data_IF_077732966806
#
_entry.id   IF_077732966806
#
_cell.length_a   1.000
_cell.length_b   1.000
_cell.length_c   1.000
_cell.angle_alpha   90.00
_cell.angle_beta   90.00
_cell.angle_gamma   90.00
#
_symmetry.space_group_name_H-M   'P 1'
#
loop_
_entity.id
_entity.type
_entity.pdbx_description
1 polymer ?
#
# COMPACT_ATOMS: atom_id res chain seq x y z
N UNK A 1 13.55 1.22 17.04
CA UNK A 1 15.22 1.13 17.25
C UNK A 1 15.85 0.68 15.96
N UNK A 2 16.55 1.83 16.00
CA UNK A 2 17.61 1.74 15.18
C UNK A 2 18.76 0.79 15.33
N UNK A 3 19.06 -0.36 15.05
CA UNK A 3 20.12 -1.15 15.17
C UNK A 3 19.75 -2.62 15.85
N UNK A 4 18.30 -2.78 15.92
CA UNK A 4 18.12 -4.13 15.84
C UNK A 4 17.91 -4.88 15.01
N UNK A 5 18.45 -6.23 14.88
CA UNK A 5 18.01 -7.56 14.05
C UNK A 5 16.59 -7.19 13.59
N UNK A 6 16.50 -6.82 12.41
CA UNK A 6 14.56 -7.08 12.33
C UNK A 6 14.83 -8.74 11.54
N UNK A 7 13.44 -9.26 13.05
CA UNK A 7 13.31 -10.94 12.52
C UNK A 7 12.63 -11.29 11.29
N UNK A 8 12.11 -10.11 10.86
CA UNK A 8 11.05 -10.82 9.38
C UNK A 8 12.00 -10.15 8.25
N UNK A 9 13.05 -9.79 8.07
CA UNK A 9 14.32 -9.49 7.02
C UNK A 9 15.67 -10.92 6.93
N UNK A 10 15.67 -11.80 7.69
CA UNK A 10 16.35 -13.05 7.99
C UNK A 10 15.85 -13.22 6.81
N UNK A 11 17.24 -14.30 6.12
CA UNK A 11 17.14 -14.58 4.79
C UNK A 11 16.62 -15.95 5.35
N UNK A 12 15.54 -16.73 4.41
CA UNK A 12 14.77 -18.13 4.13
C UNK A 12 15.48 -19.05 4.05
N UNK A 13 17.50 -18.91 3.61
CA UNK A 13 18.20 -20.09 3.91
C UNK A 13 18.12 -20.55 4.96
N UNK A 14 18.41 -21.93 4.86
CA UNK A 14 18.31 -22.84 5.87
C UNK A 14 19.49 -23.05 7.12
N UNK A 15 20.30 -22.92 6.70
CA UNK A 15 21.93 -22.56 7.40
C UNK A 15 21.77 -20.92 7.76
N UNK A 16 21.27 -20.11 7.13
CA UNK A 16 20.84 -19.03 8.13
C UNK A 16 20.12 -18.67 9.14
N UNK A 17 19.03 -19.84 8.73
CA UNK A 17 17.82 -19.81 10.44
C UNK A 17 18.31 -20.59 11.40
N UNK A 18 19.17 -21.62 10.73
CA UNK A 18 19.60 -22.07 11.79
C UNK A 18 20.42 -21.99 12.83
N UNK A 19 21.16 -21.06 12.80
CA UNK A 19 22.12 -20.43 13.69
C UNK A 19 20.68 -20.06 15.03
N UNK A 20 19.50 -19.63 14.49
CA UNK A 20 18.66 -19.47 15.51
C UNK A 20 18.06 -20.39 16.67
N UNK A 21 18.66 -20.88 17.33
CA UNK A 21 18.53 -22.28 18.29
C UNK A 21 17.96 -21.69 19.24
N UNK A 22 17.30 -22.78 19.97
CA UNK A 22 16.77 -22.63 21.42
C UNK A 22 17.34 -23.93 22.22
N UNK A 23 17.29 -23.08 23.67
CA UNK A 23 18.05 -24.10 24.59
C UNK A 23 16.67 -25.68 24.66
N UNK A 24 16.49 -26.48 23.76
CA UNK A 24 16.33 -27.26 24.30
C UNK A 24 16.66 -28.55 25.24
N UNK A 25 17.21 -28.10 26.13
CA UNK A 25 17.54 -28.98 27.24
C UNK A 25 16.94 -28.39 28.38
N UNK A 26 16.27 -26.97 28.05
CA UNK A 26 15.46 -26.43 29.10
C UNK A 26 13.87 -26.32 28.98
N UNK A 27 13.61 -27.23 27.81
CA UNK A 27 11.81 -27.85 27.40
C UNK A 27 11.35 -26.73 26.56
N UNK A 28 12.50 -25.59 25.84
CA UNK A 28 11.85 -24.49 24.95
C UNK A 28 11.56 -25.05 23.62
N UNK A 29 10.06 -24.59 23.27
CA UNK A 29 9.93 -24.60 21.96
C UNK A 29 9.44 -23.49 21.18
N UNK A 30 9.81 -23.94 19.66
CA UNK A 30 9.18 -22.41 19.12
C UNK A 30 7.86 -22.54 18.51
N UNK A 31 6.71 -21.68 19.04
CA UNK A 31 5.50 -21.56 18.57
C UNK A 31 5.46 -20.24 17.44
N UNK A 32 4.69 -20.55 16.66
CA UNK A 32 4.63 -19.49 15.57
C UNK A 32 3.63 -19.95 14.26
N UNK A 33 2.92 -18.54 14.03
CA UNK A 33 1.43 -18.70 13.68
C UNK A 33 1.64 -17.32 12.15
N UNK A 34 0.95 -17.58 11.39
CA UNK A 34 0.70 -16.48 11.10
C UNK A 34 -0.54 -16.58 9.93
N UNK A 35 -1.00 -15.12 9.84
CA UNK A 35 -2.42 -15.10 9.50
C UNK A 35 -2.15 -15.43 7.53
N UNK A 36 -3.41 -16.38 7.39
CA UNK A 36 -3.83 -16.10 5.63
C UNK A 36 -4.06 -14.62 5.18
N UNK A 37 -3.21 -13.80 4.60
CA UNK A 37 -4.15 -12.37 3.61
C UNK A 37 -4.67 -11.80 5.01
N UNK A 38 -3.92 -11.44 6.00
CA UNK A 38 -4.50 -10.48 6.97
C UNK A 38 -4.77 -9.31 6.31
N UNK A 39 -3.63 -8.50 5.65
CA UNK A 39 -3.80 -7.38 5.28
C UNK A 39 -4.88 -6.75 4.25
N UNK A 40 -5.33 -8.04 3.37
CA UNK A 40 -6.27 -7.86 2.66
C UNK A 40 -7.58 -7.96 3.26
N UNK A 41 -7.80 -9.25 4.65
CA UNK A 41 -8.89 -9.32 5.09
C UNK A 41 -9.22 -8.07 6.13
N UNK A 42 -7.77 -6.92 6.52
CA UNK A 42 -8.15 -5.86 7.26
C UNK A 42 -8.72 -4.80 6.11
N UNK A 43 -8.28 -5.12 4.82
CA UNK A 43 -8.37 -3.90 3.77
C UNK A 43 -9.82 -4.40 3.99
N UNK A 44 -10.37 -5.32 3.62
CA UNK A 44 -11.90 -5.54 3.15
C UNK A 44 -12.95 -4.92 4.27
N UNK A 45 -12.37 -5.22 5.48
CA UNK A 45 -13.25 -4.78 6.74
C UNK A 45 -13.15 -2.85 6.97
N UNK A 46 -11.84 -2.56 6.04
CA UNK A 46 -12.26 -1.03 5.65
C UNK A 46 -13.07 -0.55 4.52
N UNK A 47 -12.98 -1.01 3.92
CA UNK A 47 -13.78 -0.66 2.45
C UNK A 47 -14.96 -1.23 2.45
N UNK A 48 -15.29 -2.22 3.26
CA UNK A 48 -16.95 -2.75 3.14
C UNK A 48 -17.10 -3.18 1.78
N UNK A 49 -16.62 -3.47 1.13
CA UNK A 49 -16.77 -4.04 -0.24
C UNK A 49 -17.37 -5.80 -0.48
N UNK A 50 -18.60 -5.88 -0.77
CA UNK A 50 -19.51 -6.97 -1.25
C UNK A 50 -19.20 -8.03 -1.46
N UNK A 51 -18.15 -7.22 -3.06
CA UNK A 51 -17.33 -7.88 -4.04
C UNK A 51 -16.34 -8.80 -3.42
N UNK A 52 -15.42 -8.06 -2.95
CA UNK A 52 -14.13 -8.39 -2.31
C UNK A 52 -14.39 -9.18 -0.93
N UNK A 53 -15.47 -9.15 -0.31
CA UNK A 53 -16.27 -9.88 0.72
C UNK A 53 -16.34 -11.61 0.42
N UNK A 54 -17.03 -11.38 -1.03
CA UNK A 54 -17.74 -12.85 -1.13
C UNK A 54 -16.69 -13.54 -1.78
N UNK A 55 -15.53 -12.62 -2.39
CA UNK A 55 -14.19 -13.30 -2.85
C UNK A 55 -13.98 -14.00 -1.88
N UNK A 56 -13.30 -13.28 -0.97
CA UNK A 56 -12.01 -13.97 0.24
C UNK A 56 -13.23 -15.19 0.59
N UNK A 57 -14.29 -14.85 1.28
CA UNK A 57 -15.48 -16.03 1.66
C UNK A 57 -15.03 -17.22 0.91
N UNK A 58 -15.37 -17.36 -0.32
CA UNK A 58 -14.90 -18.21 -1.32
C UNK A 58 -13.61 -18.62 -1.66
N UNK A 59 -12.38 -18.27 -0.44
CA UNK A 59 -11.15 -18.70 -0.97
C UNK A 59 -10.24 -18.15 -1.72
N UNK A 60 -10.96 -17.30 -2.86
CA UNK A 60 -10.01 -16.87 -4.11
C UNK A 60 -9.45 -15.40 -3.38
N UNK A 61 -8.06 -15.58 -3.96
CA UNK A 61 -6.94 -14.49 -3.14
C UNK A 61 -6.96 -13.30 -4.03
N UNK A 62 -7.22 -12.36 -3.44
CA UNK A 62 -7.37 -10.99 -4.51
C UNK A 62 -6.03 -11.08 -5.15
N UNK A 63 -4.91 -11.04 -4.95
CA UNK A 63 -3.45 -11.37 -5.92
C UNK A 63 -4.00 -12.15 -6.89
N UNK A 64 -4.74 -13.31 -6.89
CA UNK A 64 -4.62 -14.08 -8.17
C UNK A 64 -4.90 -13.85 -9.15
N UNK A 65 -6.34 -13.10 -8.72
CA UNK A 65 -7.43 -12.24 -9.54
C UNK A 65 -6.36 -10.80 -9.89
N UNK A 66 -5.94 -10.38 -9.46
CA UNK A 66 -5.17 -9.02 -9.78
C UNK A 66 -4.10 -9.52 -10.83
N UNK A 67 -3.29 -10.32 -10.66
CA UNK A 67 -2.02 -11.47 -11.59
C UNK A 67 -3.08 -11.66 -12.74
N UNK A 68 -3.91 -12.30 -13.03
CA UNK A 68 -4.97 -12.49 -13.82
C UNK A 68 -5.24 -11.59 -14.81
N UNK A 69 -5.54 -10.39 -14.17
CA UNK A 69 -5.76 -9.03 -15.23
C UNK A 69 -4.46 -8.29 -15.80
N UNK A 70 -3.27 -8.69 -14.36
CA UNK A 70 -2.00 -8.12 -15.40
C UNK A 70 -1.20 -8.99 -16.48
N UNK A 71 -1.58 -10.09 -16.29
CA UNK A 71 -0.73 -11.28 -16.93
C UNK A 71 -1.47 -11.77 -18.15
N UNK A 72 -2.69 -11.22 -17.86
CA UNK A 72 -3.80 -12.53 -18.97
C UNK A 72 -4.33 -13.29 -19.14
N UNK A 73 -3.72 -14.11 -17.72
CA UNK A 73 -3.98 -15.71 -17.25
C UNK A 73 -5.07 -16.08 -16.94
N UNK A 74 -6.10 -17.03 -17.11
CA UNK A 74 -7.47 -17.01 -16.46
C UNK A 74 -7.00 -17.33 -14.65
N UNK A 75 -8.30 -16.96 -13.87
CA UNK A 75 -7.65 -17.23 -13.09
C UNK A 75 -7.18 -18.61 -12.35
N UNK A 76 -8.54 -19.34 -12.92
CA UNK A 76 -8.71 -20.65 -12.65
C UNK A 76 -7.18 -21.23 -12.40
N UNK A 77 -5.96 -21.22 -13.46
CA UNK A 77 -4.53 -21.15 -13.66
C UNK A 77 -3.54 -20.48 -13.22
N UNK A 78 -4.44 -19.34 -11.95
CA UNK A 78 -3.33 -18.58 -11.73
C UNK A 78 -3.37 -18.69 -10.16
N UNK A 79 -1.89 -19.65 -9.76
CA UNK A 79 -1.95 -19.40 -8.62
C UNK A 79 -0.01 -20.53 -8.69
N UNK A 80 0.61 -20.07 -7.44
CA UNK A 80 1.92 -20.41 -7.19
C UNK A 80 2.41 -21.67 -7.81
N UNK A 81 1.85 -22.35 -7.87
CA UNK A 81 2.75 -23.93 -8.48
C UNK A 81 2.60 -23.67 -10.41
N UNK A 82 1.72 -23.05 -10.93
CA UNK A 82 1.39 -22.89 -12.37
C UNK A 82 2.44 -21.94 -12.99
N UNK A 83 2.51 -20.44 -12.23
CA UNK A 83 2.97 -19.15 -12.65
C UNK A 83 3.51 -18.56 -11.23
N UNK A 84 4.64 -19.34 -10.66
CA UNK A 84 4.89 -18.53 -9.66
C UNK A 84 5.81 -17.58 -9.59
N UNK A 85 6.56 -16.89 -10.89
CA UNK A 85 6.66 -15.35 -10.91
C UNK A 85 5.63 -14.40 -10.85
N UNK A 86 4.41 -14.88 -11.89
CA UNK A 86 3.35 -13.79 -12.14
C UNK A 86 2.31 -13.79 -11.14
N UNK A 87 2.55 -15.11 -10.29
CA UNK A 87 1.82 -14.94 -8.68
C UNK A 87 2.59 -14.19 -8.02
N UNK A 88 3.61 -14.01 -7.90
CA UNK A 88 4.59 -13.27 -6.79
C UNK A 88 4.45 -11.84 -7.25
N UNK A 89 4.62 -11.17 -8.26
CA UNK A 89 4.36 -10.44 -8.85
C UNK A 89 2.75 -9.66 -8.74
N UNK A 90 2.12 -10.71 -8.91
CA UNK A 90 0.40 -10.09 -8.71
C UNK A 90 0.31 -9.57 -7.03
N UNK A 91 0.45 -10.89 -5.79
CA UNK A 91 0.57 -10.05 -4.96
C UNK A 91 1.21 -8.71 -4.32
N UNK A 92 2.81 -8.31 -5.17
CA UNK A 92 3.61 -7.32 -4.51
C UNK A 92 2.90 -6.06 -5.58
N UNK A 93 1.89 -6.10 -6.76
CA UNK A 93 0.95 -5.10 -6.71
C UNK A 93 -0.01 -4.70 -6.09
N UNK A 94 -1.07 -6.20 -5.51
CA UNK A 94 -2.11 -5.84 -4.34
C UNK A 94 -1.54 -4.89 -3.62
N UNK A 95 -0.63 -5.23 -2.88
CA UNK A 95 -0.10 -4.55 -1.41
C UNK A 95 0.47 -3.07 -1.86
N UNK A 96 1.38 -3.04 -2.91
CA UNK A 96 1.34 -1.71 -3.25
C UNK A 96 -0.39 -1.19 -3.37
N UNK A 97 -1.18 -1.59 -4.69
CA UNK A 97 -2.11 -0.91 -4.88
C UNK A 97 -2.77 -0.60 -3.72
N UNK A 98 -2.92 -1.44 -2.41
CA UNK A 98 -3.70 -1.32 -1.00
C UNK A 98 -2.97 0.14 -0.58
N UNK A 99 -1.83 0.12 -0.73
CA UNK A 99 -0.80 1.23 0.18
C UNK A 99 -0.89 2.23 -1.03
N UNK A 100 -1.64 2.55 -1.67
CA UNK A 100 -1.80 3.41 -2.65
C UNK A 100 -0.77 4.04 -3.59
N UNK A 101 0.10 3.07 -4.61
CA UNK A 101 0.76 2.85 -4.88
C UNK A 101 0.23 3.15 -6.77
N UNK A 102 0.68 3.91 -7.73
CA UNK A 102 0.19 4.52 -8.68
C UNK A 102 0.71 3.48 -9.94
N UNK A 103 0.17 3.51 -10.87
CA UNK A 103 0.77 2.56 -12.39
C UNK A 103 2.07 2.60 -12.63
N UNK A 104 3.03 3.58 -12.55
CA UNK A 104 4.24 3.73 -12.83
C UNK A 104 5.22 2.70 -11.75
N UNK A 105 4.76 2.85 -10.54
CA UNK A 105 5.45 2.01 -9.14
C UNK A 105 4.56 0.40 -9.57
N UNK A 106 3.54 0.00 -10.10
CA UNK A 106 3.21 -1.33 -10.10
C UNK A 106 3.83 -2.38 -11.77
N UNK A 107 4.15 -0.76 -12.69
CA UNK A 107 4.93 -1.45 -14.15
C UNK A 107 6.02 -1.84 -13.44
N UNK A 108 6.87 -1.11 -12.73
CA UNK A 108 8.57 -1.40 -12.34
C UNK A 108 8.71 -2.87 -11.59
N UNK A 109 7.56 -2.96 -10.95
CA UNK A 109 6.89 -4.50 -9.75
C UNK A 109 7.10 -5.68 -11.06
N UNK A 110 5.98 -5.38 -11.59
CA UNK A 110 4.97 -6.39 -12.79
C UNK A 110 6.37 -6.91 -14.14
N UNK A 111 7.23 -5.58 -14.42
CA UNK A 111 7.37 -5.79 -15.63
C UNK A 111 6.30 -5.13 -16.67
N UNK A 112 5.17 -5.26 -17.31
CA UNK A 112 4.53 -4.60 -17.69
C UNK A 112 4.58 -3.29 -18.15
N UNK A 113 3.96 -2.19 -18.88
CA UNK A 113 4.20 -1.02 -19.59
C UNK A 113 3.16 -0.55 -18.59
N UNK A 114 3.25 0.57 -18.31
CA UNK A 114 2.41 1.26 -17.85
C UNK A 114 0.75 1.33 -18.27
N UNK A 115 0.70 0.99 -19.64
CA UNK A 115 -0.87 1.41 -20.21
C UNK A 115 -1.23 -0.24 -19.86
N UNK A 116 -0.97 -1.26 -19.58
CA UNK A 116 -0.98 -3.02 -19.45
C UNK A 116 -1.67 -2.38 -17.65
N UNK A 117 -0.67 -1.94 -17.14
CA UNK A 117 -1.10 -1.97 -15.93
C UNK A 117 -2.28 -1.27 -15.52
N UNK A 118 -2.56 -0.09 -15.95
CA UNK A 118 -3.92 1.11 -15.88
C UNK A 118 -4.85 0.64 -16.33
N UNK A 119 -4.75 -0.20 -17.37
CA UNK A 119 -5.82 -1.31 -17.96
C UNK A 119 -6.44 -2.48 -16.33
N UNK A 120 -5.42 -2.91 -16.08
CA UNK A 120 -5.69 -4.14 -15.09
C UNK A 120 -6.11 -3.15 -13.87
N UNK A 121 -5.71 -2.38 -13.20
CA UNK A 121 -5.98 -1.36 -12.13
C UNK A 121 -7.50 -0.83 -12.79
N UNK A 122 -7.57 -0.65 -13.39
CA UNK A 122 -9.01 -0.26 -13.89
C UNK A 122 -10.02 -1.11 -13.80
N UNK A 123 -9.59 -2.41 -14.28
CA UNK A 123 -11.12 -3.64 -14.93
C UNK A 123 -10.48 -3.81 -12.72
N UNK A 124 -9.59 -3.57 -12.17
CA UNK A 124 -9.64 -4.22 -10.15
C UNK A 124 -10.83 -3.52 -9.89
N UNK A 125 -10.56 -1.96 -9.42
CA UNK A 125 -11.04 -0.93 -9.41
C UNK A 125 -13.24 -1.19 -9.95
N UNK A 126 -12.89 -1.35 -11.16
CA UNK A 126 -14.37 -1.44 -11.65
C UNK A 126 -14.90 -2.52 -10.88
N UNK A 127 -15.03 -3.78 -10.94
CA UNK A 127 -14.86 -5.39 -10.32
C UNK A 127 -15.32 -4.75 -8.68
N UNK A 128 -14.23 -4.18 -8.17
CA UNK A 128 -14.07 -3.96 -6.52
C UNK A 128 -14.16 -2.24 -6.33
N UNK A 129 -15.43 -1.76 -6.37
CA UNK A 129 -15.48 -0.58 -6.21
C UNK A 129 -14.54 0.14 -4.94
N UNK A 130 -15.13 -0.14 -4.45
CA UNK A 130 -14.47 -0.22 -2.45
C UNK A 130 -13.34 0.31 -2.74
N UNK A 131 -12.16 -0.16 -3.85
CA UNK A 131 -10.76 -0.20 -3.49
C UNK A 131 -10.83 0.99 -4.49
N UNK A 132 -11.29 1.71 -5.18
CA UNK A 132 -11.32 2.85 -5.38
C UNK A 132 -11.75 4.34 -4.93
N UNK A 133 -12.85 3.88 -4.14
CA UNK A 133 -13.19 4.98 -2.88
C UNK A 133 -12.61 5.18 -2.34
N UNK A 134 -11.77 4.30 -1.36
CA UNK A 134 -11.24 4.61 -0.33
C UNK A 134 -9.89 5.04 -0.61
N UNK A 135 -9.59 4.79 -1.72
CA UNK A 135 -8.18 5.13 -1.91
C UNK A 135 -7.85 6.93 -2.27
N UNK A 136 -9.44 7.29 -3.54
CA UNK A 136 -9.90 8.45 -3.26
C UNK A 136 -10.24 9.16 -2.06
N UNK A 137 -10.68 8.48 -1.34
CA UNK A 137 -10.76 9.31 0.31
C UNK A 137 -9.69 9.45 1.07
N UNK A 138 -9.20 8.24 1.18
CA UNK A 138 -7.91 8.38 2.22
C UNK A 138 -6.37 9.00 2.13
N UNK A 139 -6.40 9.28 0.44
CA UNK A 139 -5.63 10.71 -0.11
C UNK A 139 -5.63 11.88 0.00
N UNK A 140 -6.91 12.72 0.38
CA UNK A 140 -6.77 13.59 1.09
C UNK A 140 -6.63 14.39 2.34
N UNK A 141 -6.69 13.04 3.32
CA UNK A 141 -6.59 13.02 4.49
C UNK A 141 -5.83 13.16 5.13
N UNK A 142 -4.13 12.68 4.43
CA UNK A 142 -2.73 13.03 4.29
C UNK A 142 -1.61 13.38 3.42
N UNK A 143 -2.33 14.24 2.37
CA UNK A 143 -2.03 15.05 1.48
C UNK A 143 -1.83 16.63 1.27
N UNK A 144 -0.44 16.68 1.61
CA UNK A 144 -0.34 18.05 1.66
C UNK A 144 -0.75 18.73 0.38
N UNK A 145 -0.95 18.71 -0.91
CA UNK A 145 -1.42 18.83 -2.26
C UNK A 145 -2.90 19.05 -2.07
N UNK A 146 -4.11 18.73 -1.54
CA UNK A 146 -5.10 18.64 -1.95
C UNK A 146 -5.62 20.34 -2.00
N UNK A 147 -6.25 20.54 -3.59
CA UNK A 147 -6.93 21.86 -3.72
C UNK A 147 -8.48 21.33 -4.19
N UNK A 148 -9.10 22.30 -3.53
CA UNK A 148 -10.76 22.27 -3.94
C UNK A 148 -10.97 23.58 -4.84
N UNK A 149 -11.37 23.67 -5.86
CA UNK A 149 -11.71 24.58 -6.94
C UNK A 149 -10.87 24.74 -7.56
N UNK A 150 -11.44 25.86 -8.51
CA UNK A 150 -10.66 26.18 -10.01
C UNK A 150 -10.00 27.63 -10.31
N UNK A 151 -9.20 28.39 -10.68
CA UNK A 151 -8.66 29.46 -11.15
C UNK A 151 -8.50 30.47 -9.31
N UNK A 152 -9.19 31.15 -9.58
CA UNK A 152 -9.01 31.95 -8.18
C UNK A 152 -9.48 31.88 -6.68
N UNK A 153 -10.83 30.86 -7.33
CA UNK A 153 -11.24 30.24 -5.96
C UNK A 153 -10.58 29.08 -5.86
N UNK A 154 -9.51 28.83 -5.89
CA UNK A 154 -8.55 27.46 -4.92
C UNK A 154 -8.77 27.69 -3.83
N UNK A 155 -9.49 26.90 -3.06
CA UNK A 155 -9.25 26.45 -1.44
C UNK A 155 -8.29 25.46 -1.03
N UNK A 156 -6.85 25.67 -0.21
CA UNK A 156 -6.32 24.43 0.08
C UNK A 156 -6.98 24.13 1.48
N UNK A 157 -6.70 22.67 1.46
CA UNK A 157 -7.01 21.83 2.54
C UNK A 157 -5.77 21.69 3.66
N UNK A 158 -6.14 22.38 4.80
CA UNK A 158 -5.37 21.67 6.11
C UNK A 158 -5.41 20.27 6.30
N UNK A 159 -4.21 19.77 5.67
CA UNK A 159 -4.04 18.33 6.05
C UNK A 159 -3.73 17.99 7.69
N UNK A 160 -4.82 16.68 8.16
CA UNK A 160 -4.86 16.24 9.35
C UNK A 160 -3.06 16.28 9.67
N UNK A 161 -2.71 16.73 11.16
CA UNK A 161 -1.31 16.03 11.57
C UNK A 161 -1.31 14.83 12.94
N UNK A 162 -2.65 14.27 12.48
CA UNK A 162 -2.69 12.86 13.49
C UNK A 162 -3.81 12.26 12.75
N UNK A 163 -3.41 11.27 12.55
CA UNK A 163 -4.42 9.74 11.44
C UNK A 163 -4.76 8.73 12.47
N UNK A 164 -5.90 8.46 13.24
CA UNK A 164 -6.11 7.63 13.84
C UNK A 164 -6.24 6.51 12.82
N UNK A 165 -5.91 4.94 13.55
CA UNK A 165 -6.21 3.68 12.65
C UNK A 165 -7.09 3.37 13.52
N UNK A 166 -8.39 2.41 12.81
CA UNK A 166 -9.11 1.40 13.64
C UNK A 166 -9.22 0.82 15.16
N UNK A 167 -8.10 0.78 15.01
CA UNK A 167 -7.46 0.17 16.36
C UNK A 167 -6.48 1.25 17.40
N UNK A 168 -7.18 2.33 16.97
CA UNK A 168 -6.68 3.49 17.78
C UNK A 168 -5.11 3.98 17.95
N UNK A 169 -4.47 3.23 17.07
CA UNK A 169 -3.15 3.80 16.77
C UNK A 169 -3.05 4.67 16.09
N UNK A 170 -2.69 5.59 16.87
CA UNK A 170 -2.06 7.16 16.08
C UNK A 170 -0.90 7.21 15.32
N UNK A 171 -1.20 7.50 14.16
CA UNK A 171 0.16 8.10 13.30
C UNK A 171 0.27 9.76 13.15
N UNK A 172 1.03 10.03 13.59
CA UNK A 172 1.56 11.77 13.30
C UNK A 172 2.01 12.04 12.00
N UNK A 173 2.11 12.90 11.71
CA UNK A 173 2.57 13.72 10.66
C UNK A 173 2.89 14.92 10.67
N UNK A 174 3.11 14.96 12.20
CA UNK A 174 3.67 16.87 12.54
C UNK A 174 4.86 17.36 11.24
N UNK A 175 5.75 16.76 11.27
CA UNK A 175 6.60 17.34 10.33
C UNK A 175 6.36 17.63 9.08
N UNK A 176 5.51 17.16 8.31
CA UNK A 176 4.78 17.04 7.12
C UNK A 176 3.93 18.33 7.24
N UNK A 177 2.90 17.69 7.97
CA UNK A 177 1.99 19.22 8.17
C UNK A 177 2.67 20.65 8.68
N UNK A 178 3.29 20.64 9.05
CA UNK A 178 4.43 21.88 9.41
C UNK A 178 5.07 22.20 8.41
N UNK A 179 5.64 21.72 7.51
CA UNK A 179 5.76 21.77 6.24
C UNK A 179 4.97 22.28 5.09
N UNK A 180 3.77 21.57 4.94
CA UNK A 180 2.63 21.73 4.33
C UNK A 180 2.36 23.06 4.57
N UNK A 181 2.13 23.48 5.96
CA UNK A 181 1.42 25.16 6.53
C UNK A 181 2.41 25.99 6.17
N UNK A 182 3.66 25.94 5.85
CA UNK A 182 4.27 26.76 5.15
C UNK A 182 4.66 27.45 3.86
N UNK A 183 4.66 25.81 3.30
CA UNK A 183 4.44 25.93 2.18
C UNK A 183 2.82 27.10 1.78
N UNK A 184 1.71 26.27 2.59
CA UNK A 184 0.29 27.80 1.98
C UNK A 184 1.12 28.92 2.43
N UNK A 185 1.24 29.12 3.49
CA UNK A 185 2.23 30.41 4.02
C UNK A 185 2.89 31.13 2.95
N UNK A 186 3.76 30.49 2.28
CA UNK A 186 4.58 30.97 0.71
C UNK A 186 3.96 30.95 -0.50
N UNK A 187 2.93 30.26 -0.60
CA UNK A 187 2.17 30.09 -1.80
C UNK A 187 0.96 31.66 -1.55
N UNK A 188 0.63 31.69 -0.04
CA UNK A 188 -0.26 32.74 0.03
C UNK A 188 0.48 34.47 -0.14
N UNK A 189 2.13 34.22 0.07
CA UNK A 189 2.65 35.21 -0.01
C UNK A 189 2.96 35.63 -1.15
N UNK A 190 2.85 34.88 -2.72
CA UNK A 190 2.88 35.41 -3.90
C UNK A 190 4.44 34.60 -4.09
N UNK A 191 5.51 34.03 -3.47
CA UNK A 191 6.53 33.48 -3.40
C UNK A 191 6.81 32.28 -4.20
N UNK A 192 7.54 32.18 -5.78
CA UNK A 192 7.39 31.51 -7.12
C UNK A 192 7.96 29.86 -6.79
N UNK A 193 8.91 29.76 -5.60
CA UNK A 193 9.84 29.18 -5.92
C UNK A 193 8.95 27.66 -5.06
N UNK A 194 7.73 26.72 -5.40
CA UNK A 194 7.19 25.84 -4.56
C UNK A 194 7.78 24.53 -5.42
N UNK A 195 8.62 24.43 -6.45
CA UNK A 195 9.05 23.55 -7.01
C UNK A 195 9.79 22.52 -6.02
N UNK A 196 10.94 23.13 -5.62
CA UNK A 196 11.46 22.44 -4.11
C UNK A 196 11.40 22.37 -3.18
N UNK A 197 10.33 22.55 -2.44
CA UNK A 197 9.54 22.59 -1.32
C UNK A 197 8.56 21.07 -1.22
N UNK A 198 7.72 21.24 -2.46
CA UNK A 198 7.43 20.05 -2.69
C UNK A 198 8.00 18.50 -3.26
N UNK A 199 8.88 18.83 -3.80
CA UNK A 199 10.40 17.85 -4.12
C UNK A 199 10.91 17.25 -2.32
N UNK A 200 11.08 18.40 -1.61
CA UNK A 200 11.89 17.92 -0.07
C UNK A 200 10.78 17.00 0.42
N UNK A 201 9.68 17.18 0.56
CA UNK A 201 8.53 16.69 1.95
C UNK A 201 8.72 15.20 1.20
N UNK A 202 7.77 15.04 -0.16
CA UNK A 202 8.04 13.86 -0.83
C UNK A 202 8.94 12.67 -0.67
N UNK A 203 10.32 13.38 -0.33
CA UNK A 203 11.85 12.77 0.04
C UNK A 203 11.95 11.54 1.26
N UNK A 204 11.34 12.18 2.09
CA UNK A 204 11.74 11.91 3.61
C UNK A 204 10.89 10.25 3.91
N UNK A 205 10.03 10.51 3.07
CA UNK A 205 9.29 9.32 3.57
C UNK A 205 9.34 7.55 2.63
N UNK A 206 10.94 7.64 2.44
CA UNK A 206 11.40 5.78 1.55
C UNK A 206 12.46 6.11 2.47
#
# INVERSE_FOLDING_TARGET
GRGGINPQGINKDIAIRSIFTLHESEGESLCGGDFDGQEVTIFDAIINDPTLRKMLQSGVKLHSVFASYLFGIPLEKMNEKNYPSEYYKGKQCVFATIYGAQAQKLSQVSGLSIEEVTKAMTRLMTEIPGIGRALTELTPLYSPATQEGIGRAVIWKDPKDIVGSLFGYNRSFRLDVYMAKNFFRLASTGVRDLKNLTMRVVRKDR
#
